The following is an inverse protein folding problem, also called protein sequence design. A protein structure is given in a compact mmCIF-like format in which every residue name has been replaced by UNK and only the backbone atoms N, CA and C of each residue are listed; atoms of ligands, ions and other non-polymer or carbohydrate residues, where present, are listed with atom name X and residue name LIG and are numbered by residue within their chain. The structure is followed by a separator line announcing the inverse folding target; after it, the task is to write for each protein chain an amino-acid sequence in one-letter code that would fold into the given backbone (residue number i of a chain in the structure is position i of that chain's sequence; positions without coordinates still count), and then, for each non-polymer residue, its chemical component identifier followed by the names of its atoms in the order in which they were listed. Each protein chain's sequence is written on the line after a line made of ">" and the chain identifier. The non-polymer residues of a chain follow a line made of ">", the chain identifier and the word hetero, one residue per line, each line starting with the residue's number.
data_IF_663500329338
#
_entry.id   IF_663500329338
#
_cell.length_a   1.000
_cell.length_b   1.000
_cell.length_c   1.000
_cell.angle_alpha   90.00
_cell.angle_beta   90.00
_cell.angle_gamma   90.00
#
_symmetry.space_group_name_H-M   'P 1'
#
loop_
_entity.id
_entity.type
_entity.pdbx_description
1 polymer ?
#
# COMPACT_ATOMS: atom_id res chain seq x y z
N UNK A 1 3.72 -7.06 13.83
CA UNK A 1 3.32 -5.80 13.90
C UNK A 1 3.40 -4.79 13.15
N UNK A 2 2.16 -3.77 12.61
CA UNK A 2 2.01 -2.54 11.55
C UNK A 2 1.46 -1.94 12.36
N UNK A 3 1.17 -1.86 13.72
CA UNK A 3 0.36 -1.10 14.98
C UNK A 3 1.11 -1.23 15.36
N UNK A 4 1.56 -0.09 16.60
CA UNK A 4 1.95 0.33 18.13
C UNK A 4 1.37 1.56 18.72
N UNK A 5 0.59 0.94 19.68
CA UNK A 5 -0.18 2.24 20.80
C UNK A 5 1.04 2.77 21.41
N UNK A 6 0.82 4.59 20.82
CA UNK A 6 1.67 5.79 21.49
C UNK A 6 1.74 5.33 23.00
N UNK A 7 1.00 4.63 24.08
CA UNK A 7 1.30 4.73 24.98
C UNK A 7 1.95 2.82 25.19
N UNK A 8 2.31 2.30 25.14
CA UNK A 8 3.62 1.64 24.99
C UNK A 8 3.79 0.68 25.12
N UNK A 9 2.56 -0.45 24.74
CA UNK A 9 2.89 -1.57 25.24
C UNK A 9 2.71 -2.83 24.18
N UNK A 10 1.59 -1.99 23.62
CA UNK A 10 0.39 -3.13 22.74
C UNK A 10 1.20 -2.97 20.73
N UNK A 11 0.91 -3.96 20.88
CA UNK A 11 1.43 -3.62 19.12
C UNK A 11 0.57 -4.98 18.01
N UNK A 12 0.05 -4.66 17.50
CA UNK A 12 -1.25 -5.67 16.64
C UNK A 12 -0.33 -5.41 15.13
N UNK A 13 -0.99 -6.64 14.15
CA UNK A 13 -1.70 -6.23 12.44
C UNK A 13 -2.94 -6.05 12.61
N UNK A 14 -2.90 -4.95 11.98
CA UNK A 14 -4.17 -4.28 11.85
C UNK A 14 -4.12 -4.02 10.26
N UNK A 15 -3.02 -3.80 9.44
CA UNK A 15 -2.76 -3.74 8.05
C UNK A 15 -2.26 -4.65 7.54
N UNK A 16 -3.23 -4.86 6.23
CA UNK A 16 -3.11 -6.44 5.20
C UNK A 16 -3.00 -5.44 3.58
N UNK A 17 -2.23 -6.46 2.95
CA UNK A 17 -2.26 -6.25 1.34
C UNK A 17 -2.86 -7.13 0.93
N UNK A 18 -3.94 -7.19 0.10
CA UNK A 18 -4.82 -8.48 -0.16
C UNK A 18 -3.82 -8.22 -2.05
N UNK A 19 -3.46 -9.57 -2.28
CA UNK A 19 -2.62 -9.58 -3.63
C UNK A 19 -3.13 -11.03 -4.30
N UNK A 20 -3.89 -11.03 -5.47
CA UNK A 20 -4.18 -12.00 -6.16
C UNK A 20 -2.83 -13.28 -6.25
N UNK A 21 -3.62 -13.85 -6.00
CA UNK A 21 -2.88 -15.49 -6.02
C UNK A 21 -1.94 -15.34 -7.81
N UNK A 22 -2.73 -15.40 -8.74
CA UNK A 22 -1.64 -15.16 -9.62
C UNK A 22 -0.31 -14.07 -9.93
N UNK A 23 -0.38 -13.50 -8.81
CA UNK A 23 1.08 -12.34 -8.38
C UNK A 23 1.87 -13.07 -7.36
N UNK A 24 1.36 -14.19 -6.91
CA UNK A 24 2.53 -14.63 -5.98
C UNK A 24 3.58 -14.69 -6.15
N UNK A 25 3.82 -15.81 -7.57
CA UNK A 25 5.43 -16.13 -7.86
C UNK A 25 6.14 -15.25 -8.74
N UNK A 26 5.84 -13.37 -8.77
CA UNK A 26 7.02 -12.86 -8.93
C UNK A 26 6.89 -11.86 -7.91
N UNK A 27 6.16 -11.90 -6.44
CA UNK A 27 6.11 -11.09 -5.38
C UNK A 27 7.75 -11.90 -4.37
N UNK A 28 8.19 -10.90 -4.07
CA UNK A 28 9.61 -11.12 -3.46
C UNK A 28 9.76 -11.21 -2.27
N UNK A 29 8.87 -10.16 -1.24
CA UNK A 29 9.22 -9.77 -0.07
C UNK A 29 7.99 -9.32 0.33
N UNK A 30 7.58 -9.48 1.56
CA UNK A 30 6.66 -8.59 2.62
C UNK A 30 6.38 -8.15 3.60
N UNK A 31 6.78 -7.39 4.54
CA UNK A 31 7.10 -6.78 5.65
C UNK A 31 6.51 -5.53 6.03
N UNK A 32 6.65 -5.27 6.87
CA UNK A 32 6.71 -4.15 8.14
C UNK A 32 7.83 -3.25 8.05
N UNK A 33 7.64 -2.13 7.70
CA UNK A 33 9.13 -0.95 7.32
C UNK A 33 9.18 -0.75 9.28
N UNK A 34 9.83 -0.76 10.06
CA UNK A 34 9.93 -0.33 11.46
C UNK A 34 11.08 0.65 12.07
N UNK A 35 11.63 1.52 10.59
CA UNK A 35 12.51 2.12 11.16
C UNK A 35 12.78 3.48 10.33
N UNK A 36 12.09 3.64 9.08
CA UNK A 36 11.51 5.07 8.84
C UNK A 36 10.00 6.20 9.51
N UNK A 37 11.01 7.17 10.38
CA UNK A 37 9.92 7.58 11.33
C UNK A 37 9.00 8.14 10.60
N UNK A 38 7.67 7.63 10.39
CA UNK A 38 6.85 8.34 9.36
C UNK A 38 6.01 9.45 10.42
N UNK A 39 6.18 9.48 11.70
CA UNK A 39 5.13 9.98 12.48
C UNK A 39 4.19 9.80 12.81
N UNK A 40 3.71 8.18 12.88
CA UNK A 40 2.69 8.01 12.73
C UNK A 40 2.68 6.54 13.82
N UNK A 41 1.86 5.62 14.68
CA UNK A 41 1.60 4.50 15.18
C UNK A 41 1.73 3.96 14.17
N UNK A 42 1.45 4.00 13.02
CA UNK A 42 1.69 2.62 12.13
C UNK A 42 2.77 2.56 11.16
N UNK A 43 2.86 0.99 11.50
CA UNK A 43 4.59 0.58 10.40
C UNK A 43 4.12 0.78 9.18
N UNK A 44 4.84 1.61 8.16
CA UNK A 44 4.55 0.90 6.51
C UNK A 44 4.58 -0.45 6.33
N UNK A 45 3.15 -1.05 5.71
CA UNK A 45 3.66 -2.32 4.93
C UNK A 45 4.15 -2.24 3.40
N UNK A 46 5.06 -2.76 3.06
CA UNK A 46 5.66 -2.68 2.16
C UNK A 46 5.68 -4.42 1.18
N UNK A 47 5.34 -4.55 -0.09
CA UNK A 47 5.51 -5.38 -0.45
C UNK A 47 6.56 -5.19 -1.99
N UNK A 48 7.32 -5.84 -2.09
CA UNK A 48 8.25 -6.10 -3.31
C UNK A 48 7.81 -7.15 -3.96
N UNK A 49 7.64 -6.61 -5.52
CA UNK A 49 6.97 -7.34 -6.84
C UNK A 49 8.52 -7.63 -8.10
N UNK A 50 8.74 -8.66 -8.52
CA UNK A 50 9.35 -8.25 -9.80
C UNK A 50 8.15 -8.50 -11.13
N UNK A 51 8.26 -7.54 -11.85
CA UNK A 51 7.31 -7.54 -12.71
C UNK A 51 7.53 -6.92 -14.16
N UNK A 52 7.12 -7.56 -15.12
CA UNK A 52 7.21 -7.23 -17.23
C UNK A 52 6.70 -5.73 -17.17
N UNK A 53 6.65 -4.86 -17.04
CA UNK A 53 5.64 -4.15 -17.43
C UNK A 53 5.55 -3.48 -18.98
N UNK A 54 4.20 -3.45 -20.19
CA UNK A 54 4.68 -3.21 -20.62
C UNK A 54 3.89 -1.79 -21.06
N UNK A 55 4.60 -0.89 -21.70
CA UNK A 55 4.25 0.94 -21.47
C UNK A 55 3.05 0.90 -22.14
N UNK A 56 1.91 1.33 -22.07
CA UNK A 56 0.75 1.29 -22.57
C UNK A 56 0.83 2.86 -22.95
N UNK A 57 0.76 3.05 -23.84
CA UNK A 57 0.19 4.62 -25.05
C UNK A 57 -0.81 4.91 -24.64
N UNK A 58 -1.55 5.08 -23.77
CA UNK A 58 -2.60 5.65 -23.72
C UNK A 58 -3.11 6.81 -24.05
N UNK A 59 -4.38 6.62 -25.42
CA UNK A 59 -5.43 7.45 -25.59
C UNK A 59 -5.52 8.24 -23.97
N UNK A 60 -5.66 9.21 -24.34
CA UNK A 60 -6.39 10.12 -22.95
C UNK A 60 -7.54 10.26 -22.64
N UNK A 61 -8.39 9.14 -21.89
CA UNK A 61 -9.76 9.57 -21.97
C UNK A 61 -9.89 10.29 -21.42
N UNK A 62 -10.63 11.49 -21.70
CA UNK A 62 -10.88 12.75 -20.64
C UNK A 62 -11.65 12.51 -19.23
N UNK A 63 -10.91 12.72 -18.28
CA UNK A 63 -11.23 12.72 -16.96
C UNK A 63 -12.70 13.66 -17.23
N UNK A 64 -13.67 12.80 -16.52
CA UNK A 64 -14.63 13.40 -16.24
C UNK A 64 -14.61 14.59 -14.85
N UNK A 65 -14.99 15.77 -15.26
CA UNK A 65 -15.40 16.74 -14.24
C UNK A 65 -16.01 16.40 -13.42
N UNK A 66 -15.59 15.93 -12.07
CA UNK A 66 -16.81 15.68 -11.55
C UNK A 66 -16.78 17.05 -10.69
N UNK A 67 -18.05 17.51 -10.70
CA UNK A 67 -18.56 18.53 -9.93
C UNK A 67 -19.03 18.36 -8.48
N UNK A 68 -18.46 19.52 -7.61
CA UNK A 68 -18.87 19.12 -5.84
C UNK A 68 -19.61 20.07 -5.48
N UNK A 69 -20.30 21.06 -6.57
CA UNK A 69 -20.99 22.10 -6.57
C UNK A 69 -22.75 21.49 -5.81
N UNK A 70 -22.37 21.02 -5.96
CA UNK A 70 -24.26 20.04 -5.49
C UNK A 70 -24.40 19.92 -3.67
N UNK A 71 -23.68 20.47 -3.03
CA UNK A 71 -24.27 20.25 -1.47
C UNK A 71 -24.18 21.12 -0.91
#
# INVERSE_FOLDING_TARGET
>A
MTFRNPMGHDSTILDYMLISSRFMPPLKDVRAMRGPDCGSDHYLLRAVMQLRLKRTTSKSHPVPKLDWSSS
#
